data_IF_564504900280
#
_entry.id   IF_564504900280
#
_cell.length_a   1.000
_cell.length_b   1.000
_cell.length_c   1.000
_cell.angle_alpha   90.00
_cell.angle_beta   90.00
_cell.angle_gamma   90.00
#
_symmetry.space_group_name_H-M   'P 1'
#
loop_
_entity.id
_entity.type
_entity.pdbx_description
1 polymer ?
#
# COMPACT_ATOMS: atom_id res chain seq x y z
N UNK A 1 18.51 32.54 -3.25
CA UNK A 1 17.19 32.05 -3.39
C UNK A 1 17.21 30.83 -5.11
N UNK A 2 16.76 29.77 -4.58
CA UNK A 2 16.74 29.03 -5.80
C UNK A 2 15.55 29.47 -7.22
N UNK A 3 16.19 29.41 -8.53
CA UNK A 3 14.90 30.11 -9.48
C UNK A 3 13.76 28.65 -9.24
N UNK A 4 12.85 29.05 -9.94
CA UNK A 4 12.13 27.67 -10.11
C UNK A 4 12.25 26.99 -11.40
N UNK A 5 13.05 27.37 -12.07
CA UNK A 5 13.77 26.58 -13.34
C UNK A 5 14.64 25.50 -12.36
N UNK A 6 14.78 25.87 -11.10
CA UNK A 6 16.27 25.13 -10.30
C UNK A 6 15.24 24.16 -9.77
N UNK A 7 14.26 24.49 -9.21
CA UNK A 7 12.98 23.83 -8.18
C UNK A 7 12.97 22.44 -9.09
N UNK A 8 12.11 23.22 -10.11
CA UNK A 8 11.73 22.22 -11.43
C UNK A 8 12.80 21.04 -11.71
N UNK A 9 13.71 21.27 -11.45
CA UNK A 9 14.93 20.53 -12.19
C UNK A 9 15.17 19.69 -11.63
N UNK A 10 15.36 20.11 -10.03
CA UNK A 10 15.33 19.00 -8.69
C UNK A 10 14.15 17.71 -8.95
N UNK A 11 12.96 18.26 -8.79
CA UNK A 11 12.26 17.21 -9.13
C UNK A 11 11.92 16.68 -10.18
N UNK A 12 12.40 16.74 -10.74
CA UNK A 12 12.62 16.47 -12.53
C UNK A 12 13.75 14.85 -12.14
N UNK A 13 14.68 15.38 -11.24
CA UNK A 13 15.75 14.52 -10.79
C UNK A 13 15.52 13.09 -10.09
N UNK A 14 14.71 13.18 -9.44
CA UNK A 14 14.06 12.56 -8.86
C UNK A 14 13.01 11.93 -8.98
N UNK A 15 11.89 12.34 -10.46
CA UNK A 15 11.61 11.19 -11.36
C UNK A 15 12.62 10.44 -12.07
N UNK A 16 13.68 10.45 -12.56
CA UNK A 16 14.48 9.83 -13.29
C UNK A 16 14.74 8.53 -12.11
N UNK A 17 15.37 8.70 -10.72
CA UNK A 17 15.41 7.68 -9.97
C UNK A 17 14.34 6.98 -9.42
N UNK A 18 13.19 7.55 -9.56
CA UNK A 18 11.94 6.55 -9.15
C UNK A 18 11.57 6.03 -10.31
N UNK A 19 12.09 5.85 -11.42
CA UNK A 19 12.43 5.24 -12.45
C UNK A 19 12.65 3.79 -12.46
N UNK A 20 13.08 3.55 -11.58
CA UNK A 20 13.24 1.94 -10.87
C UNK A 20 12.63 1.66 -9.85
N UNK A 21 11.91 2.14 -8.77
CA UNK A 21 11.08 2.04 -7.46
C UNK A 21 10.43 3.20 -7.76
N UNK A 22 9.07 2.78 -6.98
CA UNK A 22 8.18 3.90 -6.24
C UNK A 22 8.36 4.16 -5.02
N UNK A 23 9.09 5.44 -4.63
CA UNK A 23 9.09 5.54 -3.48
C UNK A 23 8.67 7.13 -3.06
N UNK A 24 7.26 6.98 -2.95
CA UNK A 24 6.85 7.99 -2.19
C UNK A 24 7.24 9.28 -0.93
N UNK A 25 8.21 8.21 -0.64
CA UNK A 25 8.36 9.27 0.80
C UNK A 25 9.70 10.01 0.30
N UNK A 26 10.44 9.67 -0.82
CA UNK A 26 11.72 10.52 -1.06
C UNK A 26 11.05 11.30 -1.90
N UNK A 27 9.73 11.13 -3.06
CA UNK A 27 9.17 12.18 -3.48
C UNK A 27 8.35 13.25 -2.23
N UNK A 28 8.15 13.36 -1.72
CA UNK A 28 7.56 13.88 -0.58
C UNK A 28 8.84 14.99 0.36
N UNK A 29 9.77 13.86 0.50
CA UNK A 29 10.84 14.82 1.21
C UNK A 29 11.28 15.66 0.15
N UNK A 30 11.69 15.71 -1.39
CA UNK A 30 12.16 16.67 -2.10
C UNK A 30 10.79 17.88 -1.99
N UNK A 31 9.71 17.80 -2.48
CA UNK A 31 8.50 18.40 -2.27
C UNK A 31 8.56 19.22 -0.95
N UNK A 32 8.57 18.57 0.20
CA UNK A 32 9.19 19.48 1.24
C UNK A 32 10.35 20.72 1.51
N UNK A 33 11.54 20.23 0.38
CA UNK A 33 12.46 20.80 0.81
C UNK A 33 12.49 21.96 -0.26
N UNK A 34 12.00 22.07 -2.14
CA UNK A 34 11.36 23.10 -2.50
C UNK A 34 10.33 23.75 -2.65
N UNK A 35 9.49 23.25 -1.93
CA UNK A 35 8.10 23.97 -1.53
C UNK A 35 8.72 24.82 -0.37
N UNK A 36 9.04 24.27 0.99
CA UNK A 36 9.15 24.37 2.25
C UNK A 36 7.66 24.49 3.29
N UNK A 37 7.41 23.21 2.71
CA UNK A 37 5.96 23.45 3.60
C UNK A 37 6.06 21.28 4.33
N UNK A 38 4.85 21.13 4.71
CA UNK A 38 4.48 20.27 5.33
C UNK A 38 3.67 19.44 4.05
N UNK A 39 4.06 18.12 3.57
CA UNK A 39 3.37 17.42 2.28
C UNK A 39 3.02 16.05 2.96
N UNK A 40 1.63 15.95 2.17
CA UNK A 40 1.43 14.47 2.50
C UNK A 40 0.46 14.11 0.79
N UNK A 41 0.70 12.58 0.93
CA UNK A 41 0.64 12.09 -0.60
C UNK A 41 -0.35 10.86 -0.31
N UNK A 42 -1.63 11.43 -0.35
CA UNK A 42 -3.01 10.15 -0.22
C UNK A 42 -3.40 9.80 -0.92
N UNK A 43 -4.04 8.15 -0.99
CA UNK A 43 -4.47 7.49 -1.85
C UNK A 43 -5.89 8.20 -2.31
N UNK A 44 -6.41 7.65 -2.91
CA UNK A 44 -8.21 7.61 -3.21
C UNK A 44 -8.71 7.58 -2.12
N UNK A 45 -8.51 6.54 -0.57
CA UNK A 45 -9.52 6.28 0.83
C UNK A 45 -8.69 7.31 1.86
N UNK A 46 -7.49 7.95 1.41
CA UNK A 46 -6.92 8.63 2.81
C UNK A 46 -5.57 7.90 3.56
N UNK A 47 -5.20 6.98 2.78
CA UNK A 47 -4.27 6.49 3.28
C UNK A 47 -2.87 7.24 3.00
N UNK A 48 -2.02 7.82 3.82
CA UNK A 48 -0.36 8.00 3.37
C UNK A 48 0.43 6.93 2.76
N UNK A 49 0.62 7.71 1.36
CA UNK A 49 1.40 6.72 0.70
C UNK A 49 2.90 7.16 0.87
N UNK A 50 3.29 8.69 1.60
CA UNK A 50 4.50 9.17 1.75
C UNK A 50 4.27 10.50 2.31
N UNK A 51 5.17 11.07 3.17
CA UNK A 51 4.91 12.44 3.74
C UNK A 51 6.38 12.83 4.56
N UNK A 52 6.37 14.38 4.36
CA UNK A 52 7.40 14.61 4.71
C UNK A 52 7.44 16.69 5.53
N UNK A 53 7.81 16.50 6.56
CA UNK A 53 7.50 17.30 7.87
C UNK A 53 8.49 18.47 7.35
N UNK A 54 8.14 19.51 7.96
CA UNK A 54 9.16 20.24 8.03
C UNK A 54 9.57 20.58 9.48
N UNK A 55 10.73 20.83 10.41
CA UNK A 55 11.57 20.48 12.05
C UNK A 55 10.61 20.84 12.85
N UNK A 56 10.07 22.27 12.63
CA UNK A 56 9.43 22.96 13.79
C UNK A 56 8.18 22.75 13.51
N UNK A 57 7.34 21.31 13.27
CA UNK A 57 6.48 20.76 12.90
C UNK A 57 6.20 20.32 14.28
N UNK A 58 4.94 20.54 14.60
CA UNK A 58 4.98 20.18 16.11
C UNK A 58 3.59 20.11 16.09
N UNK A 59 2.52 18.45 16.15
CA UNK A 59 1.40 18.52 16.59
C UNK A 59 1.00 17.58 16.83
N UNK A 60 0.55 17.38 18.29
CA UNK A 60 0.17 15.94 18.56
C UNK A 60 -0.98 15.21 18.08
N UNK A 61 -1.86 15.72 17.67
CA UNK A 61 -2.79 15.08 17.02
C UNK A 61 -2.52 14.19 15.60
N UNK A 62 -1.64 15.15 14.59
CA UNK A 62 -0.91 14.77 13.83
C UNK A 62 -0.11 13.86 14.06
N UNK A 63 0.58 13.91 14.76
CA UNK A 63 2.20 12.81 15.40
C UNK A 63 1.18 11.30 15.59
N UNK A 64 0.23 11.74 16.75
CA UNK A 64 -0.44 10.26 17.39
C UNK A 64 -1.32 9.92 16.30
N UNK A 65 -2.34 10.33 16.01
CA UNK A 65 -3.41 10.12 15.28
C UNK A 65 -3.35 9.74 13.73
N UNK A 66 -3.18 10.57 12.93
CA UNK A 66 -3.08 9.95 11.60
C UNK A 66 -1.52 9.43 11.36
N UNK A 67 -0.31 10.28 11.56
CA UNK A 67 0.76 9.59 11.03
C UNK A 67 1.19 7.99 11.48
N UNK A 68 0.78 7.70 12.71
CA UNK A 68 0.63 6.50 13.28
C UNK A 68 -0.10 5.34 12.99
N UNK A 69 -1.48 5.83 11.94
CA UNK A 69 -1.86 5.14 11.38
C UNK A 69 -2.11 5.33 9.90
N UNK A 70 -0.98 5.83 9.50
CA UNK A 70 -0.80 5.46 8.64
C UNK A 70 -2.03 6.26 7.45
N UNK A 71 -3.40 7.14 8.21
CA UNK A 71 -4.32 7.81 7.27
C UNK A 71 -4.89 8.57 7.73
N UNK A 72 -5.22 9.49 6.90
CA UNK A 72 -6.21 10.75 7.52
C UNK A 72 -7.59 10.14 8.04
N UNK A 73 -8.20 10.98 8.52
CA UNK A 73 -9.50 10.71 9.35
C UNK A 73 -10.65 10.43 8.23
N UNK A 74 -11.61 9.69 7.84
CA UNK A 74 -12.45 9.63 6.71
C UNK A 74 -13.14 10.83 6.28
N UNK A 75 -13.71 10.95 7.29
CA UNK A 75 -14.39 12.56 7.14
C UNK A 75 -13.56 13.56 6.31
N UNK A 76 -12.56 13.65 6.65
CA UNK A 76 -11.66 14.78 6.38
C UNK A 76 -10.92 14.23 4.71
N UNK A 77 -10.92 12.94 4.87
CA UNK A 77 -10.56 12.45 3.06
C UNK A 77 -11.34 12.29 2.25
N UNK A 78 -13.22 11.73 2.70
CA UNK A 78 -13.85 12.48 1.80
C UNK A 78 -13.91 13.67 1.27
N UNK A 79 -13.52 14.66 2.13
CA UNK A 79 -13.96 16.49 1.81
C UNK A 79 -12.69 16.83 0.96
N UNK A 80 -11.22 15.80 1.16
CA UNK A 80 -10.28 16.32 0.38
C UNK A 80 -10.23 15.61 -1.51
N UNK A 81 -11.68 14.32 -1.18
CA UNK A 81 -11.77 14.09 -2.58
C UNK A 81 -12.76 14.46 -3.28
N UNK A 82 -13.25 14.97 -2.61
CA UNK A 82 -14.52 16.52 -3.15
C UNK A 82 -14.22 17.34 -4.22
N UNK A 83 -12.68 18.11 -3.43
CA UNK A 83 -11.48 19.09 -4.91
C UNK A 83 -11.42 18.42 -6.01
N UNK A 84 -12.46 19.06 -6.66
CA UNK A 84 -12.11 18.54 -8.06
C UNK A 84 -10.98 19.51 -8.49
N UNK A 85 -10.44 20.70 -8.39
CA UNK A 85 -9.65 21.27 -9.14
C UNK A 85 -8.55 21.93 -7.55
N UNK A 86 -7.56 21.98 -7.99
CA UNK A 86 -6.45 23.01 -6.75
C UNK A 86 -7.10 23.62 -6.17
N UNK A 87 -7.25 23.70 -4.71
CA UNK A 87 -7.35 24.72 -4.02
C UNK A 87 -6.49 25.02 -2.93
N UNK A 88 -6.32 26.29 -3.31
CA UNK A 88 -4.81 26.98 -3.10
C UNK A 88 -5.27 27.91 -1.98
N UNK A 89 -4.36 28.16 -0.40
CA UNK A 89 -4.02 28.39 0.22
C UNK A 89 -5.75 28.65 1.54
N UNK A 90 -6.33 27.63 1.36
CA UNK A 90 -7.42 27.40 2.11
C UNK A 90 -6.98 27.29 3.65
N UNK A 91 -7.71 28.60 4.32
CA UNK A 91 -7.01 28.82 5.53
C UNK A 91 -7.96 28.06 6.53
N UNK A 92 -7.78 27.47 7.49
CA UNK A 92 -8.40 27.22 8.84
C UNK A 92 -8.67 28.12 9.75
N UNK A 93 -9.97 28.97 9.78
CA UNK A 93 -9.52 30.00 10.45
C UNK A 93 -10.34 29.82 12.00
N UNK A 94 -10.13 28.34 12.46
CA UNK A 94 -11.27 28.44 13.60
C UNK A 94 -9.98 28.28 14.59
N UNK A 95 -9.83 27.80 16.29
CA UNK A 95 -9.14 27.43 16.84
C UNK A 95 -8.97 26.03 17.04
N UNK A 96 -10.04 25.32 16.37
CA UNK A 96 -10.46 24.12 16.35
C UNK A 96 -9.32 23.02 15.50
N UNK A 97 -9.34 21.76 15.50
CA UNK A 97 -8.19 20.78 14.45
C UNK A 97 -9.21 20.58 13.48
N UNK A 98 -8.35 20.74 11.97
CA UNK A 98 -9.20 20.04 10.87
C UNK A 98 -9.98 18.47 11.12
N UNK A 99 -9.27 17.69 11.82
CA UNK A 99 -9.50 16.54 11.93
C UNK A 99 -10.62 16.29 13.29
N UNK A 100 -10.73 17.38 13.92
CA UNK A 100 -12.33 17.03 14.69
C UNK A 100 -12.18 18.35 15.80
N UNK A 101 -13.06 18.60 15.93
CA UNK A 101 -13.38 19.87 16.99
C UNK A 101 -13.51 19.58 18.28
N UNK A 102 -13.03 18.28 18.59
CA UNK A 102 -12.18 18.05 19.79
C UNK A 102 -11.13 18.66 20.16
N UNK A 103 -10.56 18.86 19.27
CA UNK A 103 -8.64 19.07 19.02
C UNK A 103 -8.80 20.67 18.66
N UNK A 104 -7.57 21.17 19.93
CA UNK A 104 -7.06 22.76 19.48
C UNK A 104 -6.40 22.59 18.32
N UNK A 105 -6.36 23.61 17.59
CA UNK A 105 -5.08 24.13 16.64
C UNK A 105 -4.17 24.33 16.91
N UNK A 106 -2.79 24.16 16.95
CA UNK A 106 -1.39 24.72 17.68
C UNK A 106 -0.84 26.10 16.77
N UNK A 107 -1.51 25.46 15.36
CA UNK A 107 -0.82 26.80 14.19
C UNK A 107 -2.27 27.90 14.11
N UNK A 108 -2.36 28.61 14.33
CA UNK A 108 -3.05 29.79 13.72
C UNK A 108 -2.13 30.41 12.64
N UNK A 109 -3.50 30.53 11.47
CA UNK A 109 -3.50 31.23 9.66
C UNK A 109 -2.75 29.80 9.05
N UNK A 110 -2.76 28.93 9.70
CA UNK A 110 -2.22 27.56 8.52
C UNK A 110 -3.08 27.62 7.29
N UNK A 111 -2.62 27.80 6.48
CA UNK A 111 -2.55 27.59 4.87
C UNK A 111 -2.45 25.89 4.42
N UNK A 112 -3.63 25.53 3.76
CA UNK A 112 -3.37 24.22 3.08
C UNK A 112 -3.79 24.44 1.85
N UNK A 113 -2.89 23.58 1.17
CA UNK A 113 -2.90 23.57 -0.34
C UNK A 113 -3.61 22.45 -0.65
N UNK A 114 -4.32 21.93 -1.55
CA UNK A 114 -5.02 20.43 -2.02
C UNK A 114 -5.01 20.52 -3.35
N UNK A 115 -4.22 19.67 -4.14
CA UNK A 115 -3.77 19.34 -5.26
C UNK A 115 -4.29 18.10 -5.84
N UNK A 116 -5.39 17.95 -6.40
CA UNK A 116 -5.85 16.69 -6.67
C UNK A 116 -4.84 15.90 -7.86
N UNK A 117 -4.80 14.54 -7.16
CA UNK A 117 -3.88 13.59 -8.55
C UNK A 117 -4.52 12.65 -9.33
N UNK A 118 -4.67 13.20 -10.52
CA UNK A 118 -5.82 12.91 -11.75
C UNK A 118 -4.29 11.95 -12.55
N UNK A 119 -4.51 11.02 -13.28
CA UNK A 119 -4.05 10.94 -14.75
C UNK A 119 -5.38 10.05 -15.15
N UNK A 120 -5.16 10.18 -16.59
CA UNK A 120 -6.44 9.30 -17.77
C UNK A 120 -8.06 9.87 -17.43
N UNK A 121 -8.23 11.13 -16.57
CA UNK A 121 -9.65 11.28 -16.26
C UNK A 121 -9.65 10.60 -14.89
N UNK A 122 -9.14 9.75 -14.41
CA UNK A 122 -9.73 9.36 -12.83
C UNK A 122 -8.24 9.75 -11.66
N UNK A 123 -9.24 9.97 -10.58
CA UNK A 123 -8.79 10.58 -9.71
C UNK A 123 -7.93 9.10 -8.64
N UNK A 124 -6.55 9.92 -8.37
CA UNK A 124 -5.58 8.65 -8.09
C UNK A 124 -5.92 8.62 -6.69
N UNK A 125 -5.69 10.01 -5.82
CA UNK A 125 -5.50 10.44 -4.85
C UNK A 125 -5.30 11.84 -4.56
N UNK A 126 -4.41 12.19 -3.37
CA UNK A 126 -4.29 13.76 -3.81
C UNK A 126 -3.02 13.81 -2.61
N UNK A 127 -2.50 15.05 -3.24
CA UNK A 127 -1.39 15.96 -2.70
C UNK A 127 -2.30 16.99 -2.10
N UNK A 128 -1.45 16.67 -0.23
CA UNK A 128 -1.75 18.09 0.47
C UNK A 128 -0.55 18.77 0.87
N UNK A 129 -0.53 20.10 0.85
CA UNK A 129 0.33 20.80 1.35
C UNK A 129 0.26 21.77 2.19
N UNK A 130 0.56 21.91 3.88
CA UNK A 130 0.43 22.79 4.81
C UNK A 130 1.69 23.31 4.91
N UNK A 131 1.36 24.98 5.13
CA UNK A 131 2.27 25.62 5.15
C UNK A 131 1.35 27.09 6.54
N UNK A 132 2.29 27.48 7.37
CA UNK A 132 2.32 28.40 8.46
C UNK A 132 2.70 30.08 8.32
N UNK A 133 3.90 29.50 7.73
CA UNK A 133 4.58 30.93 7.54
C UNK A 133 4.18 31.81 6.54
N UNK A 134 4.20 31.20 4.89
CA UNK A 134 3.13 32.35 4.30
C UNK A 134 2.50 31.49 3.10
N UNK A 135 1.31 32.13 2.39
CA UNK A 135 0.48 31.72 1.36
C UNK A 135 1.79 31.05 0.28
N UNK A 136 1.43 29.49 -0.18
CA UNK A 136 1.77 29.22 -1.80
C UNK A 136 1.56 30.48 -2.46
N UNK A 137 2.54 31.17 -3.66
CA UNK A 137 2.19 31.64 -4.62
C UNK A 137 2.32 31.01 -5.98
N UNK A 138 1.83 31.60 -6.76
CA UNK A 138 1.99 31.05 -8.00
C UNK A 138 3.31 29.94 -8.65
N UNK A 139 4.39 30.59 -7.97
CA UNK A 139 5.50 29.66 -8.68
C UNK A 139 5.36 28.31 -7.71
N UNK A 140 5.10 28.25 -6.55
CA UNK A 140 5.07 27.23 -5.43
C UNK A 140 3.45 26.31 -6.16
N UNK A 141 2.41 27.30 -6.48
CA UNK A 141 1.38 26.22 -7.10
C UNK A 141 2.22 25.74 -8.56
N UNK A 142 2.68 25.95 -9.38
CA UNK A 142 2.90 25.33 -10.42
C UNK A 142 3.68 24.39 -10.67
N UNK A 143 4.69 24.46 -9.39
CA UNK A 143 5.39 23.12 -8.66
C UNK A 143 4.68 22.32 -8.27
N UNK A 144 3.70 22.57 -7.17
CA UNK A 144 2.86 21.56 -6.88
C UNK A 144 1.93 20.64 -7.86
N UNK A 145 1.36 21.39 -8.74
CA UNK A 145 0.77 20.77 -9.60
C UNK A 145 1.55 19.79 -10.66
N UNK A 146 2.40 20.58 -10.82
CA UNK A 146 3.67 19.44 -11.66
C UNK A 146 4.19 18.09 -10.93
N UNK A 147 4.18 18.34 -9.37
CA UNK A 147 4.25 17.32 -8.03
C UNK A 147 3.28 16.42 -8.27
N UNK A 148 1.72 16.92 -8.26
CA UNK A 148 0.55 16.25 -8.32
C UNK A 148 0.88 15.00 -9.77
N UNK A 149 1.18 15.90 -11.12
CA UNK A 149 1.43 14.57 -12.40
C UNK A 149 2.51 13.86 -12.03
N UNK A 150 3.30 14.02 -11.28
CA UNK A 150 4.24 13.47 -11.03
C UNK A 150 3.85 11.94 -10.20
N UNK A 151 3.48 12.53 -8.84
CA UNK A 151 2.76 11.31 -8.12
C UNK A 151 1.87 10.42 -8.38
N UNK A 152 0.91 10.88 -9.78
CA UNK A 152 0.04 10.22 -10.56
C UNK A 152 0.58 9.27 -11.33
N UNK A 153 1.60 9.44 -12.11
CA UNK A 153 2.49 8.41 -12.67
C UNK A 153 3.27 7.50 -11.93
N UNK A 154 3.91 8.14 -11.15
CA UNK A 154 4.20 7.02 -9.76
C UNK A 154 3.18 6.22 -8.94
N UNK A 155 1.72 6.86 -8.59
CA UNK A 155 0.95 5.87 -8.02
C UNK A 155 -0.07 5.15 -9.42
N UNK A 156 0.04 5.24 -10.69
CA UNK A 156 -0.12 4.15 -11.41
C UNK A 156 1.04 3.08 -11.75
N UNK A 157 2.22 3.40 -11.69
CA UNK A 157 3.01 2.33 -11.81
C UNK A 157 2.64 1.83 -10.13
N UNK A 158 2.95 1.95 -9.48
CA UNK A 158 2.58 1.63 -8.30
C UNK A 158 1.52 0.33 -8.21
N UNK A 159 -0.25 0.92 -8.92
CA UNK A 159 -1.01 -0.43 -8.73
C UNK A 159 -0.78 -0.91 -9.86
N UNK A 160 0.32 -0.54 -10.97
CA UNK A 160 0.72 -1.77 -12.08
C UNK A 160 1.23 -2.70 -11.59
N UNK A 161 2.28 -2.74 -10.77
CA UNK A 161 3.36 -3.61 -10.27
C UNK A 161 2.53 -4.59 -8.78
N UNK A 162 1.40 -3.78 -8.61
CA UNK A 162 0.93 -4.83 -7.11
C UNK A 162 -0.33 -5.71 -8.38
N UNK A 163 -0.73 -5.03 -9.63
CA UNK A 163 -1.55 -6.22 -10.51
C UNK A 163 -1.05 -7.12 -10.80
N UNK A 164 0.33 -6.94 -11.36
CA UNK A 164 1.13 -8.18 -11.92
C UNK A 164 1.71 -8.98 -10.89
N UNK A 165 1.99 -8.42 -9.47
CA UNK A 165 2.30 -9.24 -8.64
C UNK A 165 0.82 -10.14 -8.43
N UNK A 166 0.05 -9.50 -8.19
CA UNK A 166 -1.18 -10.62 -7.96
C UNK A 166 -1.44 -11.20 -8.92
N UNK A 167 -1.56 -11.22 -10.19
CA UNK A 167 -1.65 -12.20 -10.91
C UNK A 167 -0.71 -13.06 -11.18
N UNK A 168 0.51 -12.64 -10.76
CA UNK A 168 2.48 -13.66 -10.82
C UNK A 168 1.93 -14.73 -9.95
N UNK A 169 1.35 -14.02 -8.63
CA UNK A 169 1.32 -15.25 -7.51
C UNK A 169 0.01 -16.05 -7.59
N UNK A 170 -1.14 -15.62 -8.78
CA UNK A 170 -2.28 -16.15 -8.66
C UNK A 170 -1.70 -17.71 -9.79
N UNK A 171 -1.35 -17.13 -10.80
CA UNK A 171 -0.76 -18.09 -11.86
C UNK A 171 0.36 -18.48 -11.43
N UNK A 172 1.22 -18.74 -10.37
CA UNK A 172 2.60 -19.60 -9.43
C UNK A 172 1.30 -21.27 -8.93
N UNK A 173 0.12 -20.46 -8.30
CA UNK A 173 -0.49 -21.29 -7.71
C UNK A 173 -1.55 -21.79 -8.52
N UNK A 174 -2.28 -21.40 -9.93
CA UNK A 174 -2.86 -22.18 -11.04
C UNK A 174 -1.67 -23.39 -11.17
N UNK A 175 -0.48 -23.29 -11.85
CA UNK A 175 0.55 -23.90 -12.40
C UNK A 175 0.84 -25.07 -11.09
N UNK A 176 0.86 -24.97 -10.02
CA UNK A 176 0.98 -26.21 -9.13
C UNK A 176 0.06 -27.13 -9.08
N UNK A 177 -1.35 -25.94 -8.68
CA UNK A 177 -2.74 -27.19 -8.86
C UNK A 177 -2.55 -27.78 -10.16
N UNK A 178 -2.44 -27.39 -11.35
CA UNK A 178 -2.36 -27.96 -12.69
C UNK A 178 -1.14 -29.75 -12.89
N UNK A 179 -0.24 -29.46 -11.80
CA UNK A 179 0.81 -30.35 -11.83
C UNK A 179 0.38 -31.69 -10.76
N UNK A 180 -1.11 -31.18 -9.81
CA UNK A 180 -1.58 -32.64 -9.22
C UNK A 180 -3.12 -33.76 -10.00
N UNK A 181 -2.56 -34.58 -9.35
CA UNK A 181 -3.71 -35.36 -10.07
C UNK A 181 -4.86 -35.27 -9.16
N UNK A 182 -5.98 -35.85 -9.80
CA UNK A 182 -7.51 -35.73 -8.91
C UNK A 182 -7.13 -36.55 -7.62
N UNK A 183 -6.53 -37.21 -7.09
CA UNK A 183 -6.68 -37.64 -6.13
C UNK A 183 -5.97 -36.87 -5.11
N UNK A 184 -4.85 -36.25 -5.71
CA UNK A 184 -3.76 -35.12 -4.64
C UNK A 184 -4.48 -34.07 -4.56
N UNK A 185 -5.32 -33.70 -5.77
CA UNK A 185 -5.95 -31.99 -5.29
C UNK A 185 -7.12 -32.29 -4.40
N UNK A 186 -7.73 -33.99 -4.22
CA UNK A 186 -8.35 -33.85 -2.93
C UNK A 186 -8.07 -34.10 -1.83
N UNK A 187 -6.82 -34.42 -1.55
CA UNK A 187 -6.36 -34.88 -0.56
C UNK A 187 -5.68 -33.31 -0.35
N UNK A 188 -4.94 -32.64 -0.81
CA UNK A 188 -4.46 -30.98 -0.85
C UNK A 188 -5.88 -29.93 -0.17
N UNK A 189 -6.98 -30.27 -0.92
CA UNK A 189 -7.95 -30.01 -0.24
C UNK A 189 -8.44 -30.27 1.45
N UNK A 190 -8.44 -31.29 1.73
CA UNK A 190 -8.76 -31.30 3.08
C UNK A 190 -7.43 -31.59 4.02
N UNK A 191 -6.39 -31.65 3.65
CA UNK A 191 -5.20 -30.85 4.56
C UNK A 191 -5.35 -29.51 4.60
N UNK A 192 -5.86 -28.49 4.11
CA UNK A 192 -5.54 -26.98 4.08
C UNK A 192 -7.08 -26.80 5.17
N UNK A 193 -8.27 -27.71 4.59
CA UNK A 193 -9.39 -27.25 5.44
C UNK A 193 -9.00 -28.24 7.21
N UNK A 194 -8.40 -28.81 7.00
CA UNK A 194 -7.97 -29.25 8.62
C UNK A 194 -7.13 -28.49 9.50
N UNK A 195 -6.08 -27.45 8.13
CA UNK A 195 -4.73 -26.64 8.95
C UNK A 195 -5.44 -25.84 9.36
N UNK A 196 -6.95 -25.34 8.85
CA UNK A 196 -7.62 -24.00 9.52
C UNK A 196 -6.68 -22.70 9.39
N UNK A 197 -5.85 -22.29 8.46
CA UNK A 197 -4.82 -21.45 8.99
C UNK A 197 -3.65 -20.97 7.54
N UNK A 198 -2.61 -20.40 7.88
CA UNK A 198 -1.79 -20.42 6.97
C UNK A 198 -0.59 -21.30 7.21
N UNK A 199 -0.73 -21.76 8.54
CA UNK A 199 0.53 -22.36 9.18
C UNK A 199 0.18 -23.66 10.30
N UNK A 200 0.79 -24.51 10.12
CA UNK A 200 0.02 -25.74 11.02
C UNK A 200 1.44 -26.88 10.79
N UNK A 201 1.13 -28.12 11.90
CA UNK A 201 1.00 -29.46 11.97
C UNK A 201 0.36 -30.18 11.19
N UNK A 202 0.70 -31.10 10.37
CA UNK A 202 -0.06 -32.11 9.75
C UNK A 202 0.39 -33.51 9.92
N UNK A 203 -0.02 -34.33 10.24
CA UNK A 203 -0.24 -35.99 10.47
C UNK A 203 -0.18 -36.99 9.47
N UNK A 204 0.06 -37.07 8.15
CA UNK A 204 -0.24 -37.38 7.44
C UNK A 204 -1.10 -38.87 6.99
N UNK A 205 -0.45 -40.22 7.92
CA UNK A 205 -1.25 -40.82 8.38
C UNK A 205 -2.89 -40.71 8.86
N UNK A 206 -3.12 -39.82 9.65
CA UNK A 206 -4.50 -39.39 10.06
C UNK A 206 -5.17 -38.90 9.07
N UNK A 207 -4.40 -38.20 8.10
CA UNK A 207 -5.45 -37.65 6.78
C UNK A 207 -6.10 -38.83 5.90
N UNK A 208 -4.49 -39.49 5.65
CA UNK A 208 -4.81 -40.65 4.11
C UNK A 208 -5.54 -41.49 4.97
N UNK A 209 -6.10 -41.44 6.34
CA UNK A 209 -6.96 -42.67 6.73
C UNK A 209 -7.89 -42.46 6.67
N UNK A 210 -8.34 -41.20 6.70
CA UNK A 210 -9.94 -40.21 6.71
C UNK A 210 -10.16 -40.29 5.65
N UNK A 211 -9.53 -39.65 4.68
CA UNK A 211 -9.69 -39.44 3.29
C UNK A 211 -9.76 -40.80 2.32
N UNK A 212 -9.29 -42.19 3.08
CA UNK A 212 -9.42 -43.24 2.06
C UNK A 212 -8.29 -43.19 1.09
N UNK A 213 -7.33 -42.54 1.37
CA UNK A 213 -6.07 -42.48 0.21
C UNK A 213 -5.13 -42.96 0.68
N UNK A 214 -4.05 -43.16 -0.48
CA UNK A 214 -2.47 -43.39 0.45
C UNK A 214 -1.76 -42.62 0.90
N UNK A 215 -0.90 -42.82 1.83
CA UNK A 215 0.10 -41.60 2.42
C UNK A 215 1.21 -41.05 1.34
N UNK A 216 1.51 -41.92 0.37
CA UNK A 216 2.16 -41.61 -0.68
C UNK A 216 1.62 -40.15 -1.68
N UNK A 217 0.67 -40.54 -1.91
CA UNK A 217 -0.42 -38.94 -2.85
C UNK A 217 -0.18 -38.08 -1.80
N UNK A 218 -0.38 -37.87 -0.65
CA UNK A 218 -0.05 -36.77 0.58
C UNK A 218 1.16 -36.04 0.27
N UNK A 219 2.26 -37.28 0.13
CA UNK A 219 3.43 -36.94 0.11
C UNK A 219 3.71 -36.05 -0.91
N UNK A 220 3.43 -36.50 -2.06
CA UNK A 220 3.51 -36.34 -3.18
C UNK A 220 3.24 -34.90 -3.77
N UNK A 221 1.74 -34.59 -3.36
CA UNK A 221 1.29 -33.19 -3.49
C UNK A 221 2.01 -32.41 -2.74
N UNK A 222 2.16 -32.24 -1.94
CA UNK A 222 2.91 -31.66 -0.82
C UNK A 222 4.16 -31.58 -1.22
N UNK A 223 5.04 -32.22 -1.69
CA UNK A 223 6.46 -32.18 -2.59
C UNK A 223 6.12 -31.56 -3.87
N UNK A 224 4.94 -31.32 -4.67
CA UNK A 224 4.76 -30.55 -5.71
C UNK A 224 4.17 -29.24 -5.64
N UNK A 225 3.96 -28.80 -4.33
CA UNK A 225 3.62 -27.40 -3.82
C UNK A 225 4.85 -26.82 -3.17
N UNK A 226 5.44 -27.46 -2.49
CA UNK A 226 6.85 -27.38 -2.21
C UNK A 226 7.33 -26.88 -3.48
N UNK A 227 7.93 -27.64 -4.40
CA UNK A 227 8.49 -27.30 -5.56
C UNK A 227 8.31 -26.18 -6.35
N UNK A 228 7.02 -25.71 -6.45
CA UNK A 228 6.50 -24.93 -7.17
C UNK A 228 6.12 -23.33 -6.08
N UNK A 229 6.87 -23.19 -4.98
CA UNK A 229 7.31 -22.59 -4.24
C UNK A 229 6.29 -22.00 -3.42
N UNK A 230 4.82 -22.84 -3.30
CA UNK A 230 3.67 -22.34 -3.14
C UNK A 230 3.43 -22.42 -1.40
N UNK A 231 4.23 -23.52 -1.01
CA UNK A 231 4.32 -23.92 1.09
C UNK A 231 5.88 -24.27 0.83
N UNK A 232 5.76 -23.77 2.17
CA UNK A 232 7.20 -24.51 2.94
C UNK A 232 6.84 -25.98 3.49
N UNK A 233 7.32 -27.08 3.47
CA UNK A 233 7.39 -28.34 4.28
C UNK A 233 8.33 -28.13 5.05
N UNK A 234 8.28 -28.82 6.42
CA UNK A 234 9.80 -29.40 7.05
C UNK A 234 8.86 -30.82 8.25
N UNK A 235 9.80 -32.04 7.90
CA UNK A 235 9.38 -32.62 8.39
C UNK A 235 9.81 -32.59 9.96
N UNK A 236 8.92 -32.71 10.97
CA UNK A 236 9.07 -33.09 12.62
C UNK A 236 9.30 -34.85 12.49
N UNK A 237 9.60 -35.48 12.13
CA UNK A 237 9.35 -36.83 12.47
C UNK A 237 8.09 -37.22 12.63
N UNK A 238 8.16 -37.99 14.16
CA UNK A 238 6.97 -38.47 14.88
C UNK A 238 5.69 -37.61 14.90
N UNK A 239 6.04 -36.19 15.13
CA UNK A 239 4.84 -35.05 15.36
C UNK A 239 4.43 -34.82 14.15
N UNK A 240 4.85 -34.74 12.61
CA UNK A 240 4.41 -35.09 11.54
C UNK A 240 5.38 -34.19 10.71
N UNK A 241 4.56 -33.31 9.91
CA UNK A 241 5.12 -32.17 8.95
C UNK A 241 4.78 -31.29 9.23
N UNK A 242 5.40 -30.13 9.58
CA UNK A 242 5.06 -28.68 10.07
C UNK A 242 4.86 -27.96 8.10
N UNK A 243 3.66 -27.30 7.96
CA UNK A 243 3.85 -26.61 6.34
C UNK A 243 3.13 -25.42 6.50
N UNK A 244 4.25 -24.37 5.96
CA UNK A 244 3.72 -22.79 5.92
C UNK A 244 3.06 -22.43 4.78
N UNK A 245 2.34 -21.78 4.44
CA UNK A 245 1.96 -21.49 3.14
C UNK A 245 2.70 -19.81 2.44
N UNK A 246 3.29 -19.99 1.54
CA UNK A 246 4.62 -18.62 1.58
C UNK A 246 3.25 -18.01 0.22
N UNK A 247 2.50 -18.41 -0.62
CA UNK A 247 1.70 -17.72 -1.37
C UNK A 247 0.28 -17.47 -0.96
N UNK A 248 -0.28 -16.01 -0.77
CA UNK A 248 -1.53 -15.96 -0.08
C UNK A 248 -2.61 -16.21 -0.50
N UNK A 249 -2.42 -16.44 -1.94
CA UNK A 249 -3.51 -16.57 -3.18
C UNK A 249 -3.68 -18.48 -3.15
N UNK A 250 -3.11 -19.29 -2.57
CA UNK A 250 -3.64 -20.40 -2.25
C UNK A 250 -4.50 -21.12 -2.14
N UNK A 251 -5.01 -20.34 -0.78
CA UNK A 251 -6.05 -20.94 0.28
C UNK A 251 -7.64 -20.69 -0.79
N UNK A 252 -7.63 -18.99 -1.35
CA UNK A 252 -8.27 -19.03 -1.93
C UNK A 252 -8.77 -19.49 -3.59
N UNK A 253 -7.61 -19.72 -4.05
CA UNK A 253 -7.92 -20.65 -5.43
C UNK A 253 -8.37 -21.69 -5.29
N UNK A 254 -8.02 -22.70 -3.85
CA UNK A 254 -8.39 -23.74 -3.29
C UNK A 254 -9.93 -23.80 -3.18
N UNK A 255 -10.40 -22.69 -2.55
CA UNK A 255 -11.70 -22.64 -2.78
C UNK A 255 -12.75 -22.72 -3.83
N UNK A 256 -12.23 -21.89 -4.88
CA UNK A 256 -12.97 -21.84 -6.10
C UNK A 256 -13.19 -23.13 -6.73
N UNK A 257 -12.16 -23.96 -6.28
CA UNK A 257 -12.49 -25.44 -6.65
C UNK A 257 -13.58 -26.67 -6.19
N UNK A 258 -14.41 -25.95 -5.30
CA UNK A 258 -15.22 -26.85 -4.58
C UNK A 258 -16.27 -26.97 -5.32
#
# INVERSE_FOLDING_TARGET
MQTLLEKTRKMNQLLRIAATEVDFQASARVLRDSLECNVYILDKLGHILGYSLVDDFDCEVMKNQVLKQSEFPDSYAERLYMYKDTAANVQHDTDKCVFGEEYECPYKGKCTTIVPVIAGGDRLGTLVLARTSRPLDTADLILAEHAATVAAMEMIRYRQESVEEESRQRAAVQVALGTLSFSELNAMKHIFEELGGTEGCLVASKVADRVGITRSVIVNALRKFESAGVIESRSLGMKGTYIKVLNPKLLEELKKLR
#
